data_IF_128843605415
#
_entry.id   IF_128843605415
#
_cell.length_a   1.000
_cell.length_b   1.000
_cell.length_c   1.000
_cell.angle_alpha   90.00
_cell.angle_beta   90.00
_cell.angle_gamma   90.00
#
_symmetry.space_group_name_H-M   'P 1'
#
loop_
_entity.id
_entity.type
_entity.pdbx_description
1 polymer ?
#
# COMPACT_ATOMS: atom_id res chain seq x y z
N UNK A 1 -2.86 -17.06 13.30
CA UNK A 1 -2.86 -15.80 13.97
C UNK A 1 -4.64 -15.11 13.95
N UNK A 2 -5.47 -14.68 14.86
CA UNK A 2 -6.51 -14.60 14.22
C UNK A 2 -6.13 -13.20 13.84
N UNK A 3 -7.05 -12.72 12.53
CA UNK A 3 -8.08 -11.98 11.86
C UNK A 3 -8.58 -11.10 12.47
N UNK A 4 -8.62 -10.50 12.90
CA UNK A 4 -10.44 -10.04 13.36
C UNK A 4 -11.04 -8.91 12.18
N UNK A 5 -12.00 -9.25 11.94
CA UNK A 5 -12.48 -8.28 10.53
C UNK A 5 -13.80 -7.85 11.57
N UNK A 6 -14.08 -6.14 11.89
CA UNK A 6 -14.62 -5.29 11.59
C UNK A 6 -15.14 -4.93 10.67
N UNK A 7 -16.87 -5.18 10.72
CA UNK A 7 -17.84 -4.11 9.52
C UNK A 7 -18.33 -3.48 10.09
N UNK A 8 -18.34 -2.12 10.07
CA UNK A 8 -18.59 -0.94 10.43
C UNK A 8 -19.66 -0.49 9.49
N UNK A 9 -20.83 -1.02 9.61
CA UNK A 9 -22.06 -0.37 8.15
C UNK A 9 -22.99 0.73 9.32
N UNK A 10 -22.71 1.90 8.38
CA UNK A 10 -24.27 2.37 8.62
C UNK A 10 -24.05 3.42 10.36
N UNK A 11 -24.96 4.22 10.51
CA UNK A 11 -25.55 5.59 11.43
C UNK A 11 -24.59 4.79 12.99
N UNK A 12 -25.03 3.95 13.08
CA UNK A 12 -24.90 2.70 14.03
C UNK A 12 -23.72 1.98 14.41
N UNK A 13 -22.36 1.95 14.70
CA UNK A 13 -21.72 0.74 14.59
C UNK A 13 -21.89 -0.81 15.11
N UNK A 14 -22.49 -1.09 14.34
CA UNK A 14 -22.84 -2.40 14.12
C UNK A 14 -21.37 -3.34 14.14
N UNK A 15 -20.68 -3.76 15.92
CA UNK A 15 -19.81 -4.51 15.51
C UNK A 15 -20.43 -5.73 15.31
N UNK A 16 -20.24 -5.98 13.99
CA UNK A 16 -20.17 -7.37 13.56
C UNK A 16 -18.67 -8.05 13.42
N UNK A 17 -18.17 -8.29 14.49
CA UNK A 17 -16.84 -9.28 14.64
C UNK A 17 -16.70 -10.21 13.88
N UNK A 18 -16.70 -10.26 12.70
CA UNK A 18 -16.51 -11.92 11.92
C UNK A 18 -14.99 -11.99 11.72
N UNK A 19 -14.87 -13.14 12.57
CA UNK A 19 -13.64 -13.84 11.76
C UNK A 19 -13.68 -14.25 10.86
N UNK A 20 -12.73 -13.52 9.83
CA UNK A 20 -12.45 -14.12 8.64
C UNK A 20 -11.09 -14.76 8.60
N UNK A 21 -11.07 -15.68 8.35
CA UNK A 21 -9.88 -16.99 7.91
C UNK A 21 -8.73 -16.52 6.73
N UNK A 22 -7.56 -15.95 7.53
CA UNK A 22 -6.61 -15.18 6.62
C UNK A 22 -5.36 -16.53 6.27
N UNK A 23 -5.61 -16.54 4.81
CA UNK A 23 -4.09 -17.58 4.45
C UNK A 23 -3.28 -16.62 3.63
N UNK A 24 -1.76 -16.61 4.60
CA UNK A 24 -0.86 -16.15 4.31
C UNK A 24 0.21 -16.45 3.02
N UNK A 25 0.51 -15.89 1.91
CA UNK A 25 1.44 -16.18 1.49
C UNK A 25 2.85 -15.17 1.39
N UNK A 26 4.16 -16.11 1.53
CA UNK A 26 4.87 -15.02 1.67
C UNK A 26 5.84 -13.87 0.64
N UNK A 27 5.23 -14.42 -0.40
CA UNK A 27 5.33 -13.46 -1.99
C UNK A 27 4.39 -14.06 -3.00
N UNK A 28 4.23 -12.95 -3.77
CA UNK A 28 2.94 -13.31 -4.57
C UNK A 28 3.17 -14.35 -5.92
N UNK A 29 4.75 -14.64 -6.13
CA UNK A 29 5.02 -15.90 -6.85
C UNK A 29 4.62 -17.55 -6.04
N UNK A 30 5.06 -17.23 -5.06
CA UNK A 30 3.95 -18.30 -3.68
C UNK A 30 2.45 -18.69 -4.21
N UNK A 31 2.16 -17.38 -3.81
CA UNK A 31 0.40 -17.43 -4.54
C UNK A 31 0.00 -17.82 -5.72
N UNK A 32 0.67 -17.35 -7.10
CA UNK A 32 0.61 -17.91 -8.12
C UNK A 32 0.91 -19.32 -8.18
N UNK A 33 2.47 -19.63 -7.47
CA UNK A 33 2.38 -21.25 -7.41
C UNK A 33 1.45 -22.19 -7.05
N UNK A 34 1.19 -21.88 -5.81
CA UNK A 34 -0.31 -22.27 -5.14
C UNK A 34 -1.37 -22.36 -6.04
N UNK A 35 -1.78 -21.34 -7.06
CA UNK A 35 -2.47 -21.07 -8.04
C UNK A 35 -2.39 -22.35 -8.98
N UNK A 36 -1.39 -22.96 -9.00
CA UNK A 36 -1.78 -24.25 -10.45
C UNK A 36 -1.90 -26.00 -9.52
N UNK A 37 -2.20 -25.80 -8.02
CA UNK A 37 -3.10 -26.94 -6.92
C UNK A 37 -4.67 -26.81 -6.93
N UNK A 38 -4.90 -27.67 -6.63
CA UNK A 38 -6.59 -27.85 -6.44
C UNK A 38 -6.84 -27.77 -4.92
N UNK A 39 -8.05 -27.10 -4.16
CA UNK A 39 -8.08 -26.02 -4.55
C UNK A 39 -6.85 -24.90 -5.21
N UNK A 40 -7.52 -24.04 -6.54
CA UNK A 40 -6.61 -22.52 -6.74
C UNK A 40 -6.20 -21.70 -5.50
N UNK A 41 -5.44 -21.12 -5.55
CA UNK A 41 -4.87 -19.99 -4.16
C UNK A 41 -6.04 -19.35 -4.81
N UNK A 42 -6.05 -18.61 -6.01
CA UNK A 42 -7.59 -17.59 -5.95
C UNK A 42 -8.96 -17.83 -6.30
N UNK A 43 -9.17 -19.08 -5.77
CA UNK A 43 -9.95 -19.63 -5.76
C UNK A 43 -10.54 -19.31 -3.92
N UNK A 44 -11.09 -18.33 -3.53
CA UNK A 44 -11.13 -18.11 -1.97
C UNK A 44 -12.11 -18.46 -1.80
N UNK A 45 -12.84 -19.53 -0.52
CA UNK A 45 -14.13 -19.64 -0.24
C UNK A 45 -14.71 -18.33 0.64
N UNK A 46 -15.70 -18.55 0.15
CA UNK A 46 -16.81 -17.27 1.37
C UNK A 46 -16.24 -17.44 2.95
N UNK A 47 -16.04 -16.46 3.03
CA UNK A 47 -15.53 -15.58 4.65
C UNK A 47 -14.05 -15.80 4.64
N UNK A 48 -13.55 -15.91 3.69
CA UNK A 48 -11.87 -16.63 3.88
C UNK A 48 -11.36 -14.93 2.77
N UNK A 49 -9.96 -14.81 3.13
CA UNK A 49 -9.43 -13.85 2.66
C UNK A 49 -7.95 -14.66 2.38
N UNK A 50 -6.99 -14.00 1.37
CA UNK A 50 -5.63 -14.31 1.27
C UNK A 50 -4.80 -12.89 1.50
N UNK A 51 -3.53 -13.06 2.28
CA UNK A 51 -2.87 -11.90 2.26
C UNK A 51 -1.52 -12.34 1.68
N UNK A 52 -1.35 -11.49 0.58
CA UNK A 52 0.22 -11.70 0.06
C UNK A 52 1.41 -10.30 0.69
N UNK A 53 2.58 -11.34 1.59
CA UNK A 53 2.99 -10.06 2.67
C UNK A 53 3.88 -9.10 1.55
N UNK A 54 4.52 -10.02 0.64
CA UNK A 54 6.29 -8.74 -0.12
C UNK A 54 4.95 -7.90 -0.81
N UNK A 55 3.45 -7.98 -1.44
CA UNK A 55 2.70 -6.57 -1.94
C UNK A 55 2.27 -6.13 -0.69
N UNK A 56 1.90 -6.46 0.53
CA UNK A 56 0.77 -6.36 1.11
C UNK A 56 -0.83 -6.23 0.35
N UNK A 57 -0.60 -7.34 -0.66
CA UNK A 57 -1.93 -7.52 -0.96
C UNK A 57 -2.78 -8.01 -0.57
N UNK A 58 -4.05 -7.59 -0.12
CA UNK A 58 -5.40 -8.53 0.63
C UNK A 58 -5.98 -9.12 -0.64
N UNK A 59 -6.51 -10.67 -0.97
CA UNK A 59 -7.53 -11.05 -2.20
C UNK A 59 -8.79 -11.21 -1.13
N UNK A 60 -10.06 -10.63 -1.20
CA UNK A 60 -11.17 -11.43 -1.02
C UNK A 60 -11.97 -12.12 -1.68
N UNK A 61 -12.76 -13.28 -1.15
CA UNK A 61 -13.97 -13.87 -1.84
C UNK A 61 -14.61 -12.92 -2.29
N UNK A 62 -15.46 -13.49 -3.70
CA UNK A 62 -16.31 -12.60 -4.11
C UNK A 62 -17.02 -12.05 -3.58
N UNK A 63 -18.16 -13.07 -2.73
CA UNK A 63 -18.96 -12.52 -1.53
C UNK A 63 -18.86 -11.25 -0.43
N UNK A 64 -17.41 -11.06 0.18
CA UNK A 64 -16.63 -10.68 0.93
C UNK A 64 -16.51 -9.03 0.22
N UNK A 65 -16.24 -9.21 -1.17
CA UNK A 65 -15.65 -8.39 -1.78
C UNK A 65 -16.92 -7.20 -2.07
N UNK A 66 -18.03 -8.22 -2.80
CA UNK A 66 -19.30 -7.73 -2.96
C UNK A 66 -19.90 -6.67 -1.63
N UNK A 67 -19.67 -7.52 -0.40
CA UNK A 67 -20.12 -6.88 1.12
C UNK A 67 -19.58 -5.70 1.16
N UNK A 68 -18.57 -5.55 1.14
CA UNK A 68 -17.15 -4.29 1.80
C UNK A 68 -17.64 -3.22 0.41
N UNK A 69 -17.79 -3.43 -1.20
CA UNK A 69 -18.24 -2.64 -1.46
C UNK A 69 -19.76 -1.95 -1.52
N UNK A 70 -20.55 -3.03 -1.50
CA UNK A 70 -22.00 -2.62 -1.66
C UNK A 70 -22.01 -1.82 -0.16
N UNK A 71 -21.48 -1.97 0.88
CA UNK A 71 -21.64 -1.45 2.52
C UNK A 71 -20.83 -0.08 2.63
N UNK A 72 -19.95 -0.08 1.54
CA UNK A 72 -18.95 1.14 1.35
C UNK A 72 -18.04 0.87 2.72
N UNK A 73 -17.82 0.17 3.51
CA UNK A 73 -17.03 -0.39 4.85
C UNK A 73 -15.92 -0.01 4.87
N UNK A 74 -15.09 -0.06 5.89
CA UNK A 74 -14.15 0.53 5.99
C UNK A 74 -13.17 -0.84 7.03
N UNK A 75 -11.81 -1.22 6.41
CA UNK A 75 -10.91 -2.18 7.46
C UNK A 75 -10.69 -1.76 8.29
N UNK A 76 -10.33 -2.29 9.83
CA UNK A 76 -9.13 -1.97 10.43
C UNK A 76 -8.79 -3.12 10.75
N UNK A 77 -7.62 -3.44 10.37
CA UNK A 77 -6.61 -4.18 10.20
C UNK A 77 -5.33 -4.05 11.45
N UNK A 78 -5.05 -5.42 12.38
CA UNK A 78 -3.99 -5.45 13.16
C UNK A 78 -3.55 -6.09 12.97
N UNK A 79 -2.03 -5.78 13.16
CA UNK A 79 -0.78 -6.57 12.52
C UNK A 79 0.48 -6.40 13.46
N UNK A 80 1.44 -7.47 13.68
CA UNK A 80 2.57 -7.34 14.19
C UNK A 80 3.66 -7.45 13.43
N UNK A 81 4.55 -6.35 13.26
CA UNK A 81 5.55 -6.14 12.09
C UNK A 81 6.94 -6.19 13.65
N UNK A 82 8.04 -7.21 12.75
CA UNK A 82 9.58 -7.35 13.45
C UNK A 82 10.38 -7.21 12.40
N UNK A 83 11.69 -6.55 13.11
CA UNK A 83 12.94 -6.55 11.78
C UNK A 83 12.15 -5.61 11.38
N UNK A 84 12.98 -4.45 11.33
CA UNK A 84 12.98 -3.33 10.54
C UNK A 84 14.01 -2.93 10.30
N UNK A 85 13.88 -3.12 8.60
CA UNK A 85 15.08 -2.95 7.84
C UNK A 85 16.07 -1.25 8.02
N UNK A 86 17.32 -1.34 7.47
CA UNK A 86 17.76 0.06 7.76
C UNK A 86 16.70 0.90 6.43
N UNK A 87 16.47 2.52 6.69
CA UNK A 87 16.01 2.92 5.03
C UNK A 87 13.97 2.53 5.18
N UNK A 88 13.48 1.42 5.95
CA UNK A 88 12.20 0.91 6.18
C UNK A 88 11.48 2.28 7.19
N UNK A 89 10.36 2.42 6.71
CA UNK A 89 9.52 3.35 7.31
C UNK A 89 9.07 3.06 8.54
N UNK A 90 9.13 3.97 9.91
CA UNK A 90 8.91 3.89 11.45
C UNK A 90 7.71 3.75 11.47
N UNK A 91 6.77 3.11 11.67
CA UNK A 91 5.27 3.78 12.15
C UNK A 91 4.55 4.56 13.28
N UNK A 92 5.88 4.56 14.10
CA UNK A 92 5.76 5.51 14.82
C UNK A 92 5.39 7.12 14.36
N UNK A 93 6.17 7.25 13.80
CA UNK A 93 5.59 8.65 13.25
C UNK A 93 4.61 9.53 12.30
N UNK A 94 3.82 7.62 11.82
CA UNK A 94 2.65 7.83 10.88
C UNK A 94 1.81 7.20 11.22
N UNK A 95 1.63 6.05 12.29
CA UNK A 95 0.41 5.70 12.37
C UNK A 95 0.46 5.50 14.56
N UNK A 96 -0.65 5.29 14.88
CA UNK A 96 -1.26 5.09 16.06
C UNK A 96 -0.79 3.62 16.51
N UNK A 97 0.51 3.31 17.23
CA UNK A 97 1.24 1.75 17.12
C UNK A 97 1.39 1.81 18.60
N UNK A 98 1.85 0.59 19.15
CA UNK A 98 2.51 0.21 19.96
C UNK A 98 3.90 -0.51 19.94
N UNK A 99 5.02 -0.12 20.41
CA UNK A 99 6.35 -0.84 20.80
C UNK A 99 6.02 -1.99 21.59
N UNK A 100 6.28 -3.31 21.21
CA UNK A 100 6.15 -4.67 22.13
C UNK A 100 7.71 -5.24 22.38
N UNK A 101 8.64 -4.40 21.95
CA UNK A 101 10.01 -4.96 22.04
C UNK A 101 9.88 -5.20 23.44
N UNK A 102 9.84 -4.46 24.69
CA UNK A 102 9.81 -4.70 26.26
C UNK A 102 8.47 -5.21 26.24
N UNK A 103 8.11 -6.59 26.69
CA UNK A 103 6.84 -7.14 27.21
C UNK A 103 6.69 -7.05 28.11
N UNK A 104 7.37 -6.32 29.29
CA UNK A 104 6.97 -5.07 30.39
C UNK A 104 7.09 -4.13 30.61
N UNK A 105 7.32 -3.18 29.30
CA UNK A 105 7.29 -2.09 28.99
C UNK A 105 6.91 -1.65 27.72
N UNK A 106 5.75 -1.43 27.54
CA UNK A 106 4.92 -1.47 25.74
C UNK A 106 4.87 -0.01 25.93
N UNK A 107 5.44 0.91 25.09
CA UNK A 107 5.65 2.34 24.65
C UNK A 107 4.58 2.13 23.48
N UNK A 108 3.54 3.08 23.90
CA UNK A 108 2.50 3.64 22.79
C UNK A 108 2.75 4.83 22.48
N UNK A 109 2.51 5.32 20.89
CA UNK A 109 2.90 5.95 19.93
C UNK A 109 1.53 6.21 19.28
N UNK A 110 1.00 7.88 19.97
CA UNK A 110 -0.22 8.20 19.07
C UNK A 110 0.13 9.28 18.65
N UNK A 111 -0.16 9.06 17.07
CA UNK A 111 0.21 10.14 16.43
C UNK A 111 -1.35 11.06 15.60
N UNK A 112 -2.31 10.39 15.82
CA UNK A 112 -3.78 10.83 16.11
C UNK A 112 -4.66 10.77 17.29
N UNK A 113 -5.61 11.68 17.58
CA UNK A 113 -6.54 11.37 18.44
C UNK A 113 -8.20 10.36 17.80
N UNK A 114 -8.55 10.15 19.15
CA UNK A 114 -9.84 9.33 19.32
C UNK A 114 -10.79 9.88 17.95
N UNK A 115 -10.87 11.10 17.52
CA UNK A 115 -11.48 12.36 16.48
C UNK A 115 -11.11 11.96 15.32
N UNK A 116 -9.59 11.17 15.12
CA UNK A 116 -9.00 10.74 14.12
C UNK A 116 -8.23 12.57 13.54
N UNK A 117 -7.99 13.28 14.36
CA UNK A 117 -6.99 14.72 14.22
C UNK A 117 -5.60 14.43 14.35
N UNK A 118 -5.04 14.52 13.76
CA UNK A 118 -3.46 14.20 14.02
C UNK A 118 -2.46 15.35 14.90
N UNK A 119 -2.00 15.12 15.80
CA UNK A 119 -1.36 14.92 16.99
C UNK A 119 0.43 15.65 16.67
N UNK A 120 0.19 17.01 16.99
CA UNK A 120 1.62 17.65 15.97
C UNK A 120 2.20 17.76 17.74
N UNK A 121 3.61 17.47 17.48
CA UNK A 121 4.69 17.89 18.40
C UNK A 121 5.41 18.95 18.06
N UNK A 122 5.11 20.11 18.17
CA UNK A 122 5.10 21.21 17.95
C UNK A 122 6.25 21.77 19.14
N UNK A 123 7.29 22.94 18.43
CA UNK A 123 8.19 23.75 19.51
C UNK A 123 8.08 24.97 19.40
N UNK A 124 7.06 25.37 20.19
CA UNK A 124 6.93 27.03 20.08
C UNK A 124 8.21 28.03 21.08
N UNK A 125 8.43 28.57 20.49
CA UNK A 125 9.51 29.74 21.25
C UNK A 125 8.70 31.29 21.21
N UNK A 126 8.84 31.69 22.43
CA UNK A 126 8.05 32.92 22.75
C UNK A 126 9.36 34.14 21.68
N UNK A 127 8.56 34.39 20.76
CA UNK A 127 9.60 35.42 19.55
C UNK A 127 9.52 37.09 20.49
N UNK A 128 8.41 37.24 20.43
CA UNK A 128 7.89 38.59 21.06
C UNK A 128 7.16 38.55 22.44
N UNK A 129 6.58 39.67 22.88
CA UNK A 129 5.02 39.71 23.78
C UNK A 129 4.07 39.35 23.32
N UNK A 130 3.64 38.22 23.89
CA UNK A 130 2.01 37.73 23.01
C UNK A 130 2.26 36.49 21.73
N UNK A 131 3.72 36.61 21.41
CA UNK A 131 3.91 36.18 19.60
C UNK A 131 5.02 35.01 20.07
N UNK A 132 4.18 33.80 19.38
CA UNK A 132 4.76 32.32 19.51
C UNK A 132 5.37 31.86 17.80
N UNK A 133 6.47 31.45 18.16
CA UNK A 133 7.00 31.00 16.48
C UNK A 133 6.74 29.53 16.89
N UNK A 134 6.28 28.58 15.81
CA UNK A 134 6.95 26.91 15.59
C UNK A 134 8.04 26.89 15.15
N UNK A 135 8.99 26.65 15.65
CA UNK A 135 10.19 26.55 14.92
C UNK A 135 10.82 24.94 14.51
N UNK A 136 9.48 24.10 14.65
CA UNK A 136 10.38 22.52 14.34
C UNK A 136 9.27 22.79 12.92
N UNK A 137 9.32 21.49 12.25
CA UNK A 137 8.57 20.62 11.23
C UNK A 137 9.04 18.96 11.16
N UNK A 138 7.54 18.87 11.40
CA UNK A 138 7.79 16.89 11.16
C UNK A 138 7.73 16.63 9.88
N UNK A 139 8.77 15.53 9.79
CA UNK A 139 9.25 15.14 8.66
C UNK A 139 7.78 14.05 8.28
N UNK A 140 7.13 14.12 8.94
CA UNK A 140 5.87 13.02 8.27
C UNK A 140 4.83 13.91 7.67
N UNK A 141 4.63 15.20 8.06
CA UNK A 141 4.17 15.82 7.43
C UNK A 141 4.13 16.46 6.35
N UNK A 142 5.29 16.17 5.72
CA UNK A 142 6.39 16.78 4.41
C UNK A 142 6.58 15.34 3.24
N UNK A 143 6.90 14.05 4.14
CA UNK A 143 6.85 12.84 3.18
C UNK A 143 6.16 12.46 3.97
N UNK A 144 5.38 11.67 2.74
CA UNK A 144 3.71 10.92 2.78
C UNK A 144 4.50 9.49 2.37
N UNK A 145 4.24 8.41 3.70
CA UNK A 145 4.33 6.90 3.57
C UNK A 145 3.82 6.29 2.11
N UNK A 146 2.85 7.14 1.28
CA UNK A 146 2.47 6.36 0.32
C UNK A 146 3.75 6.16 -0.64
N UNK A 147 4.72 7.09 -1.23
CA UNK A 147 5.20 7.36 -1.67
C UNK A 147 6.17 5.89 -2.12
N UNK A 148 7.17 5.78 -1.48
CA UNK A 148 7.41 4.25 -1.17
C UNK A 148 6.94 3.56 -1.84
N UNK A 149 5.80 3.20 -1.13
CA UNK A 149 4.62 1.96 -1.86
C UNK A 149 4.19 2.13 -3.82
N UNK A 150 3.52 3.68 -3.97
CA UNK A 150 3.38 3.93 -5.08
C UNK A 150 4.64 3.54 -6.08
N UNK A 151 5.82 3.81 -5.66
CA UNK A 151 6.99 3.33 -6.78
C UNK A 151 6.89 1.85 -6.74
N UNK A 152 7.32 1.55 -5.57
CA UNK A 152 6.92 -0.38 -5.77
C UNK A 152 6.39 -0.79 -6.22
N UNK A 153 4.88 -0.23 -6.11
CA UNK A 153 3.51 -1.32 -6.73
C UNK A 153 3.89 -0.29 -8.79
N UNK A 154 3.93 0.21 -9.01
CA UNK A 154 4.63 0.48 -10.31
C UNK A 154 5.84 -0.01 -11.02
N UNK A 155 6.49 -0.46 -10.01
CA UNK A 155 7.69 -1.56 -10.47
C UNK A 155 7.12 -3.19 -10.57
N UNK A 156 6.59 -3.16 -9.84
CA UNK A 156 5.69 -4.61 -9.54
C UNK A 156 4.48 -4.95 -11.38
N UNK A 157 4.42 -3.58 -11.13
CA UNK A 157 3.22 -3.61 -12.44
C UNK A 157 4.32 -3.77 -13.78
N UNK A 158 4.87 -2.62 -13.72
CA UNK A 158 5.85 -2.79 -15.04
C UNK A 158 6.42 -4.36 -15.50
N UNK A 159 6.94 -5.29 -13.97
CA UNK A 159 7.76 -6.55 -14.62
C UNK A 159 6.61 -7.17 -14.68
N UNK A 160 5.16 -7.49 -14.43
CA UNK A 160 4.20 -8.33 -14.90
C UNK A 160 3.91 -7.84 -16.24
N UNK A 161 3.85 -6.44 -16.80
CA UNK A 161 3.67 -6.33 -18.05
C UNK A 161 4.72 -7.18 -18.59
N UNK A 162 5.88 -7.12 -18.69
CA UNK A 162 6.63 -7.63 -19.16
C UNK A 162 7.28 -9.06 -19.17
N UNK A 163 6.64 -9.84 -17.86
CA UNK A 163 6.67 -11.15 -18.12
C UNK A 163 4.97 -11.15 -19.01
N UNK A 164 4.17 -11.27 -19.11
CA UNK A 164 3.03 -10.94 -20.13
C UNK A 164 3.05 -10.62 -21.23
N UNK A 165 3.85 -10.47 -21.79
CA UNK A 165 4.85 -10.17 -23.38
C UNK A 165 5.63 -10.98 -23.36
N UNK A 166 6.47 -11.03 -22.41
CA UNK A 166 7.78 -12.94 -22.61
C UNK A 166 6.75 -13.33 -22.80
N UNK A 167 5.94 -14.07 -22.06
CA UNK A 167 5.11 -15.30 -22.54
C UNK A 167 4.18 -15.45 -23.53
N UNK A 168 3.63 -14.39 -23.98
CA UNK A 168 3.25 -14.44 -25.42
C UNK A 168 4.02 -14.67 -26.26
N UNK A 169 5.80 -14.04 -26.51
CA UNK A 169 6.69 -14.34 -27.60
C UNK A 169 6.79 -15.64 -27.21
N UNK A 170 7.15 -16.34 -25.98
CA UNK A 170 7.77 -17.69 -25.99
C UNK A 170 6.30 -18.43 -26.46
N UNK A 171 5.37 -18.33 -26.38
CA UNK A 171 3.89 -18.97 -26.97
C UNK A 171 4.07 -19.14 -28.19
N UNK A 172 4.46 -17.89 -28.98
CA UNK A 172 4.54 -17.87 -30.45
C UNK A 172 5.75 -17.93 -31.26
N UNK A 173 6.67 -18.43 -29.91
CA UNK A 173 8.31 -19.22 -30.84
C UNK A 173 7.71 -20.71 -30.62
N UNK A 174 7.17 -21.45 -29.78
CA UNK A 174 6.99 -22.63 -29.12
C UNK A 174 6.13 -23.07 -30.96
N UNK A 175 4.90 -21.91 -30.70
CA UNK A 175 4.10 -22.20 -32.44
C UNK A 175 5.01 -22.41 -33.29
N UNK A 176 6.20 -22.15 -33.72
CA UNK A 176 7.09 -22.29 -34.64
C UNK A 176 7.99 -23.60 -34.83
N UNK A 177 8.14 -24.38 -33.89
CA UNK A 177 8.85 -25.52 -33.08
C UNK A 177 8.47 -26.65 -33.79
N UNK A 178 8.78 -27.40 -34.61
CA UNK A 178 8.19 -28.89 -35.24
C UNK A 178 7.83 -29.42 -35.02
N UNK A 179 8.12 -29.72 -33.42
CA UNK A 179 7.58 -30.39 -31.86
C UNK A 179 6.19 -30.62 -31.91
N UNK A 180 5.71 -28.87 -32.05
CA UNK A 180 4.21 -29.03 -31.78
C UNK A 180 3.59 -28.54 -32.92
N UNK A 181 4.25 -29.03 -34.27
CA UNK A 181 3.55 -29.28 -35.61
C UNK A 181 2.37 -29.96 -35.83
N UNK A 182 1.79 -30.42 -34.50
CA UNK A 182 0.29 -31.39 -35.04
C UNK A 182 -1.02 -30.28 -34.84
N UNK A 183 -1.83 -30.47 -35.75
CA UNK A 183 -3.31 -29.64 -35.56
C UNK A 183 -3.76 -29.35 -33.96
N UNK A 184 -3.54 -30.72 -33.69
CA UNK A 184 -3.97 -30.76 -32.18
C UNK A 184 -3.06 -29.82 -31.08
N UNK A 185 -2.05 -29.64 -31.37
CA UNK A 185 -0.76 -28.62 -30.68
C UNK A 185 -0.93 -27.48 -31.08
N UNK A 186 -1.04 -26.74 -32.32
CA UNK A 186 -1.33 -26.19 -33.23
C UNK A 186 -2.52 -25.01 -32.84
N UNK A 187 -4.01 -25.81 -31.99
CA UNK A 187 -4.82 -25.50 -31.59
C UNK A 187 -4.85 -24.85 -30.73
N UNK A 188 -4.19 -25.74 -29.77
CA UNK A 188 -4.27 -25.50 -28.23
C UNK A 188 -3.25 -24.16 -28.03
N UNK A 189 -1.97 -24.41 -28.73
CA UNK A 189 -1.51 -23.13 -28.78
C UNK A 189 -2.04 -21.98 -28.93
N UNK A 190 -2.81 -21.83 -29.98
CA UNK A 190 -3.83 -20.79 -30.79
C UNK A 190 -4.49 -20.30 -29.26
N UNK A 191 -5.12 -21.30 -28.95
CA UNK A 191 -5.94 -20.84 -27.38
C UNK A 191 -5.03 -20.60 -26.72
N UNK A 192 -4.00 -20.85 -26.22
CA UNK A 192 -3.20 -19.95 -25.15
C UNK A 192 -2.62 -18.63 -25.49
N UNK A 193 -2.14 -18.47 -26.63
CA UNK A 193 -1.56 -17.72 -26.91
C UNK A 193 -2.93 -16.15 -27.02
N UNK A 194 -3.96 -16.63 -27.20
CA UNK A 194 -4.53 -15.69 -27.29
C UNK A 194 -5.48 -15.17 -25.38
N UNK A 195 -5.14 -16.39 -24.94
CA UNK A 195 -5.48 -16.62 -23.47
C UNK A 195 -4.13 -14.80 -23.07
N UNK A 196 -3.05 -15.76 -23.48
CA UNK A 196 -1.89 -14.60 -22.67
C UNK A 196 -1.87 -13.49 -23.21
N UNK A 197 -2.35 -13.10 -24.29
CA UNK A 197 -2.59 -11.44 -25.02
C UNK A 197 -3.62 -10.51 -24.31
N UNK A 198 -4.65 -11.77 -23.38
CA UNK A 198 -5.45 -10.74 -22.89
C UNK A 198 -5.15 -10.53 -21.47
N UNK A 199 -4.36 -11.40 -21.31
CA UNK A 199 -3.44 -11.55 -19.74
C UNK A 199 -2.50 -10.11 -19.86
N UNK A 200 -1.84 -10.12 -21.13
CA UNK A 200 -0.93 -8.65 -21.32
C UNK A 200 -1.55 -7.57 -21.58
N UNK A 201 -2.74 -7.83 -22.81
CA UNK A 201 -3.43 -6.49 -22.57
C UNK A 201 -4.06 -5.55 -21.36
N UNK A 202 -4.19 -6.67 -20.23
CA UNK A 202 -4.88 -6.68 -19.31
C UNK A 202 -3.81 -5.66 -18.27
N UNK A 203 -2.48 -6.78 -18.09
CA UNK A 203 -1.43 -6.28 -17.37
C UNK A 203 -1.25 -4.78 -17.88
N UNK A 204 -1.07 -4.32 -19.12
CA UNK A 204 -0.47 -2.87 -19.68
C UNK A 204 -1.35 -2.04 -19.71
N UNK A 205 -2.83 -2.27 -19.42
CA UNK A 205 -4.10 -1.40 -19.12
C UNK A 205 -3.95 -1.24 -17.78
N UNK A 206 -3.67 -1.57 -17.04
CA UNK A 206 -3.25 -1.49 -15.20
C UNK A 206 -2.04 -0.85 -15.15
N UNK A 207 -1.02 -1.14 -15.56
CA UNK A 207 0.04 -0.69 -15.18
C UNK A 207 0.17 0.90 -15.78
N UNK A 208 -0.58 1.43 -17.03
CA UNK A 208 -0.95 2.47 -17.36
C UNK A 208 -1.79 3.32 -16.50
N UNK A 209 -2.54 2.66 -15.99
CA UNK A 209 -3.74 3.46 -15.09
C UNK A 209 -3.02 3.62 -13.48
N UNK A 210 -2.15 2.98 -13.58
CA UNK A 210 -1.27 2.79 -12.28
C UNK A 210 -0.35 4.10 -12.26
N UNK A 211 0.29 4.41 -12.84
CA UNK A 211 1.22 5.30 -13.64
C UNK A 211 0.59 6.43 -13.96
N UNK A 212 -0.84 7.05 -14.26
CA UNK A 212 -1.24 8.06 -14.49
C UNK A 212 -1.53 8.48 -12.87
N UNK A 213 -2.31 7.47 -11.70
CA UNK A 213 -2.65 7.64 -10.86
C UNK A 213 -1.46 8.12 -9.75
N UNK A 214 -0.02 7.65 -10.26
CA UNK A 214 1.14 7.67 -9.85
C UNK A 214 1.78 9.31 -10.04
N UNK A 215 1.33 9.35 -11.18
CA UNK A 215 2.16 10.72 -11.30
C UNK A 215 1.39 12.01 -11.01
N UNK A 216 -0.29 12.05 -10.23
CA UNK A 216 -0.53 12.87 -9.95
C UNK A 216 -0.42 12.83 -8.13
N UNK A 217 -0.01 11.90 -7.76
CA UNK A 217 0.51 11.35 -6.54
C UNK A 217 2.05 12.40 -5.99
N UNK A 218 2.66 11.92 -7.12
CA UNK A 218 4.06 12.58 -7.28
C UNK A 218 3.89 14.41 -7.12
N UNK A 219 2.86 14.88 -7.86
CA UNK A 219 2.70 16.32 -7.99
C UNK A 219 2.22 16.61 -6.80
N UNK A 220 1.39 15.58 -5.87
CA UNK A 220 0.88 16.21 -4.51
C UNK A 220 1.87 16.12 -3.57
N UNK A 221 2.76 15.38 -3.38
CA UNK A 221 3.93 15.26 -2.72
C UNK A 221 4.90 16.26 -3.00
N UNK A 222 5.52 16.30 -4.31
CA UNK A 222 5.94 17.83 -4.25
C UNK A 222 5.74 19.06 -3.87
N UNK A 223 3.94 19.13 -4.26
CA UNK A 223 3.36 20.30 -3.60
C UNK A 223 3.59 20.19 -2.11
N UNK A 224 3.59 19.58 -1.33
CA UNK A 224 3.60 19.32 0.30
C UNK A 224 5.17 19.67 0.45
N UNK A 225 6.14 19.29 -0.27
CA UNK A 225 7.65 19.13 -0.05
C UNK A 225 7.89 21.25 -0.06
N UNK A 226 7.43 21.35 -1.31
CA UNK A 226 7.51 23.24 -1.56
C UNK A 226 6.71 23.47 -0.66
N UNK A 227 5.76 23.58 -0.15
CA UNK A 227 4.64 24.44 1.12
C UNK A 227 5.79 24.21 2.07
N UNK A 228 6.40 22.95 2.53
CA UNK A 228 7.25 23.10 3.87
C UNK A 228 8.74 23.96 4.08
N UNK A 229 8.76 23.66 2.92
CA UNK A 229 10.42 24.51 2.21
C UNK A 229 9.91 25.97 2.22
N UNK A 230 8.88 26.73 2.03
CA UNK A 230 8.29 27.91 2.04
C UNK A 230 8.17 27.86 3.32
N UNK A 231 7.42 27.79 4.66
CA UNK A 231 7.19 27.31 6.00
C UNK A 231 8.84 26.94 6.56
N UNK A 232 9.45 26.86 6.03
CA UNK A 232 10.91 26.75 6.98
C UNK A 232 11.74 27.63 6.73
N UNK A 233 11.63 28.48 5.43
CA UNK A 233 12.19 29.66 5.06
C UNK A 233 11.52 30.97 5.64
N UNK A 234 10.34 30.74 5.80
CA UNK A 234 9.33 31.89 6.69
C UNK A 234 9.73 32.20 7.70
N UNK A 235 9.56 30.75 8.74
CA UNK A 235 10.01 30.58 9.74
C UNK A 235 11.91 31.48 10.07
N UNK A 236 12.63 30.60 9.42
CA UNK A 236 14.15 31.30 9.49
C UNK A 236 14.15 32.53 9.26
N UNK A 237 13.46 33.39 8.50
CA UNK A 237 13.42 34.46 8.24
C UNK A 237 13.00 34.64 9.66
N UNK A 238 11.51 35.47 10.21
CA UNK A 238 11.00 35.56 11.59
C UNK A 238 12.27 35.58 12.35
N UNK A 239 13.05 34.31 12.72
CA UNK A 239 13.81 33.92 13.56
C UNK A 239 15.36 34.95 13.55
N UNK A 240 15.58 35.35 12.13
CA UNK A 240 16.73 36.37 11.93
C UNK A 240 16.29 37.32 11.94
N UNK A 241 14.71 38.17 11.90
CA UNK A 241 14.31 39.47 12.36
C UNK A 241 14.60 39.51 13.76
N UNK A 242 13.82 38.54 14.72
CA UNK A 242 13.75 38.62 15.93
C UNK A 242 15.05 38.21 16.90
N UNK A 243 16.17 38.03 16.53
CA UNK A 243 17.65 38.03 16.35
C UNK A 243 18.20 39.20 16.16
N UNK A 244 18.06 39.61 15.79
CA UNK A 244 18.46 41.37 15.07
C UNK A 244 17.74 42.33 15.63
N UNK A 245 16.51 42.09 16.02
CA UNK A 245 15.38 43.24 17.10
C UNK A 245 16.01 43.31 18.27
N UNK A 246 16.47 42.11 18.71
CA UNK A 246 16.69 41.81 20.35
C UNK A 246 18.38 42.36 20.81
N UNK A 247 19.20 42.62 19.53
CA UNK A 247 20.26 43.41 19.97
C UNK A 247 20.21 44.99 19.73
#
# INVERSE_FOLDING_TARGET
RDSNYTDTTGTTPVNKTGNMNVTVYDSYDKWLEASTKTPKSYDIADGEAVLIRNTGEMVFSKTAADTLSTNKASLDISYTKTGFTNGELRPEYYYNCTNITDTNNKLKYEKYDKDGNQIYQDIDYVVAANQTLTVNTEASNVFDHGLSRDVDELIDAVQRSLDAEQKVTDLNAMKKMQEYSSDDCQAKLEEWIAAAEKERDYANDNMQKLYNSYIGNCDTYLNKVNLALTDVGSKGQSLALTKNLSL
#
